data_IF_343387802335
#
_entry.id   IF_343387802335
#
_cell.length_a   1.000
_cell.length_b   1.000
_cell.length_c   1.000
_cell.angle_alpha   90.00
_cell.angle_beta   90.00
_cell.angle_gamma   90.00
#
_symmetry.space_group_name_H-M   'P 1'
#
loop_
_entity.id
_entity.type
_entity.pdbx_description
1 polymer ?
#
# COMPACT_ATOMS: atom_id res chain seq x y z
N UNK A 1 6.95 9.00 12.56
CA UNK A 1 7.14 9.30 11.10
C UNK A 1 8.17 8.87 10.53
N UNK A 2 8.47 7.74 9.71
CA UNK A 2 9.67 7.32 8.99
C UNK A 2 9.37 8.31 7.79
N UNK A 3 10.99 9.48 7.72
CA UNK A 3 11.26 10.24 6.73
C UNK A 3 11.49 9.42 5.01
N UNK A 4 11.52 9.71 4.08
CA UNK A 4 11.75 9.18 3.06
C UNK A 4 13.52 9.06 3.09
N UNK A 5 14.32 9.68 3.82
CA UNK A 5 15.69 9.57 3.74
C UNK A 5 16.05 8.24 4.20
N UNK A 6 15.06 7.79 5.24
CA UNK A 6 15.39 7.04 6.67
C UNK A 6 14.82 5.55 5.48
N UNK A 7 13.77 5.79 4.90
CA UNK A 7 13.45 4.45 3.86
C UNK A 7 14.76 4.05 2.96
N UNK A 8 15.16 5.24 2.73
CA UNK A 8 16.19 5.71 1.12
C UNK A 8 17.84 5.09 1.94
N UNK A 9 17.45 5.31 2.89
CA UNK A 9 19.74 4.82 3.66
C UNK A 9 19.42 3.15 4.54
N UNK A 10 18.16 2.58 4.20
CA UNK A 10 18.10 1.08 4.74
C UNK A 10 17.61 1.17 5.96
N UNK A 11 17.63 2.18 7.06
CA UNK A 11 17.47 2.69 8.04
C UNK A 11 15.60 2.21 8.72
N UNK A 12 14.74 2.08 7.73
CA UNK A 12 13.79 1.58 7.65
C UNK A 12 13.26 0.43 6.63
N UNK A 13 12.48 -0.61 6.97
CA UNK A 13 11.98 -1.01 5.55
C UNK A 13 10.71 -0.49 4.68
N UNK A 14 10.90 -1.42 3.80
CA UNK A 14 9.71 -1.12 2.91
C UNK A 14 8.05 -1.13 3.68
N UNK A 15 7.56 -2.14 4.68
CA UNK A 15 6.21 -2.30 5.15
C UNK A 15 6.54 -0.97 6.65
N UNK A 16 7.73 -1.04 7.06
CA UNK A 16 7.40 0.32 8.19
C UNK A 16 7.45 1.75 7.04
N UNK A 17 7.88 1.72 6.02
CA UNK A 17 8.10 3.04 5.71
C UNK A 17 6.49 3.59 4.76
N UNK A 18 6.13 2.63 4.26
CA UNK A 18 4.38 2.48 3.36
C UNK A 18 3.57 1.92 4.15
N UNK A 19 3.70 1.11 5.49
CA UNK A 19 2.49 0.80 6.39
C UNK A 19 2.02 2.08 7.24
N UNK A 20 3.21 2.89 7.29
CA UNK A 20 2.72 4.12 8.31
C UNK A 20 1.67 5.24 7.77
N UNK A 21 1.19 4.93 6.31
CA UNK A 21 0.18 5.30 5.66
C UNK A 21 -1.36 4.09 5.60
N UNK A 22 -0.77 3.06 5.96
CA UNK A 22 -1.89 2.13 5.51
C UNK A 22 -3.13 2.16 6.59
N UNK A 23 -4.65 3.05 6.48
CA UNK A 23 -5.20 3.36 7.71
C UNK A 23 -6.15 2.33 7.22
N UNK A 24 -7.45 1.77 7.94
CA UNK A 24 -8.40 1.65 8.08
C UNK A 24 -9.15 1.66 6.90
N UNK A 25 -9.66 2.48 6.00
CA UNK A 25 -10.02 2.99 5.52
C UNK A 25 -9.51 2.79 3.93
N UNK A 26 -8.06 2.66 4.09
CA UNK A 26 -7.46 2.26 2.88
C UNK A 26 -7.58 0.65 3.01
N UNK A 27 -6.82 -0.32 3.73
CA UNK A 27 -7.61 -1.68 3.54
C UNK A 27 -8.98 -2.17 3.22
N UNK A 28 -10.34 -1.12 3.38
CA UNK A 28 -11.52 -1.27 3.04
C UNK A 28 -11.37 -1.10 1.83
N UNK A 29 -10.92 -0.23 1.04
CA UNK A 29 -10.65 0.54 -0.11
C UNK A 29 -10.01 -1.05 -1.01
N UNK A 30 -9.25 -1.27 -0.50
CA UNK A 30 -8.26 -2.49 -1.16
C UNK A 30 -9.11 -3.54 -0.95
N UNK A 31 -9.31 -4.26 0.06
CA UNK A 31 -10.54 -5.39 0.11
C UNK A 31 -12.08 -5.39 -0.79
N UNK A 32 -12.56 -3.88 -1.47
CA UNK A 32 -13.41 -3.67 -2.09
C UNK A 32 -13.14 -3.61 -3.12
N UNK A 33 -11.92 -3.12 -3.84
CA UNK A 33 -11.20 -3.33 -5.03
C UNK A 33 -11.14 -4.95 -5.66
N UNK A 34 -10.26 -5.42 -5.27
CA UNK A 34 -9.33 -6.36 -5.17
C UNK A 34 -10.11 -7.60 -4.77
N UNK A 35 -10.84 -7.91 -3.70
CA UNK A 35 -11.29 -9.22 -3.16
C UNK A 35 -10.42 -9.66 -1.98
N UNK A 36 -10.74 -10.13 -0.80
CA UNK A 36 -10.50 -10.29 0.38
C UNK A 36 -9.63 -11.84 0.06
N UNK A 37 -9.79 -12.76 -0.21
CA UNK A 37 -9.66 -13.65 -1.01
C UNK A 37 -8.90 -14.30 -1.69
N UNK A 38 -8.93 -13.03 -3.14
CA UNK A 38 -7.32 -13.23 -3.82
C UNK A 38 -6.21 -12.56 -3.25
N UNK A 39 -6.73 -11.12 -2.33
CA UNK A 39 -5.28 -11.17 -1.27
C UNK A 39 -4.50 -12.34 -0.72
N UNK A 40 -5.75 -13.31 -0.37
CA UNK A 40 -5.38 -14.18 0.56
C UNK A 40 -4.32 -15.37 -0.22
N UNK A 41 -5.18 -15.53 -0.91
CA UNK A 41 -4.72 -16.18 -2.29
C UNK A 41 -3.32 -16.16 -2.89
N UNK A 42 -3.19 -15.28 -2.77
CA UNK A 42 -1.80 -14.20 -4.01
C UNK A 42 -0.64 -15.29 -2.81
N UNK A 43 0.17 -15.55 -3.74
CA UNK A 43 1.64 -16.81 -3.66
C UNK A 43 2.78 -15.60 -3.86
N UNK A 44 2.68 -14.66 -4.53
CA UNK A 44 3.43 -13.67 -4.87
C UNK A 44 3.70 -12.50 -3.65
N UNK A 45 5.17 -12.43 -2.89
CA UNK A 45 5.12 -11.69 -2.20
C UNK A 45 5.10 -10.14 -2.37
N UNK A 46 5.13 -9.57 -3.57
CA UNK A 46 4.96 -8.15 -4.24
C UNK A 46 3.60 -8.46 -4.52
N UNK A 47 2.94 -9.08 -4.74
CA UNK A 47 1.57 -9.46 -5.05
C UNK A 47 1.31 -8.59 -6.55
N UNK A 48 2.28 -9.54 -7.71
CA UNK A 48 2.53 -9.48 -8.88
C UNK A 48 2.03 -10.19 -9.91
N UNK A 49 1.43 -11.24 -8.98
CA UNK A 49 0.13 -12.42 -9.24
C UNK A 49 -1.41 -11.97 -9.42
N UNK A 50 -1.70 -10.46 -8.73
CA UNK A 50 -2.61 -10.23 -8.53
C UNK A 50 -3.04 -8.79 -10.14
N UNK A 51 -3.49 -8.99 -11.09
CA UNK A 51 -3.56 -8.19 -12.61
C UNK A 51 -3.56 -6.58 -12.35
N UNK A 52 -2.34 -6.59 -13.36
CA UNK A 52 -2.50 -5.11 -13.30
C UNK A 52 -3.30 -4.07 -12.77
N UNK A 53 -3.94 -3.86 -13.84
CA UNK A 53 -5.49 -3.05 -14.33
C UNK A 53 -6.66 -3.21 -12.80
N UNK A 54 -6.47 -3.81 -11.87
CA UNK A 54 -7.18 -4.06 -10.60
C UNK A 54 -6.30 -2.94 -9.46
N UNK A 55 -4.36 -2.66 -9.40
CA UNK A 55 -3.74 -1.66 -9.25
C UNK A 55 -3.84 -0.37 -9.90
N UNK A 56 -4.26 -0.67 -11.29
CA UNK A 56 -4.27 0.95 -11.61
C UNK A 56 -5.66 1.87 -11.17
N UNK A 57 -6.62 0.79 -11.19
CA UNK A 57 -7.78 1.33 -11.09
C UNK A 57 -7.98 2.04 -9.71
N UNK A 58 -6.67 2.19 -8.57
CA UNK A 58 -6.89 2.52 -7.31
C UNK A 58 -6.58 3.56 -6.97
N UNK A 59 -5.70 4.41 -8.19
CA UNK A 59 -5.24 5.90 -8.26
C UNK A 59 -6.55 6.44 -7.66
N UNK A 60 -7.41 6.65 -8.23
CA UNK A 60 -8.50 6.86 -7.92
C UNK A 60 -9.76 6.88 -6.10
N UNK A 61 -9.59 5.63 -5.76
CA UNK A 61 -9.89 5.42 -4.62
C UNK A 61 -9.42 5.38 -3.36
N UNK A 62 -7.86 5.77 -3.45
CA UNK A 62 -7.05 5.51 -2.13
C UNK A 62 -7.59 7.24 -1.86
N UNK A 63 -7.94 7.07 -0.27
CA UNK A 63 -7.52 8.46 0.62
C UNK A 63 -6.28 9.13 0.07
N UNK A 64 -6.49 10.73 0.26
CA UNK A 64 -5.45 11.74 -0.22
C UNK A 64 -4.29 11.31 0.85
N UNK A 65 -3.31 10.78 0.71
CA UNK A 65 -2.10 10.64 1.42
C UNK A 65 -1.29 11.14 1.27
N UNK A 66 -0.79 12.24 2.04
CA UNK A 66 0.07 13.48 2.13
C UNK A 66 1.49 12.64 2.21
N UNK A 67 2.32 11.91 1.38
CA UNK A 67 3.45 11.35 1.56
C UNK A 67 4.71 12.73 1.64
N UNK A 68 4.09 14.08 0.96
CA UNK A 68 4.89 15.22 1.03
C UNK A 68 5.30 15.55 2.28
N UNK A 69 4.06 14.77 3.25
CA UNK A 69 5.03 15.40 4.83
C UNK A 69 6.16 14.88 5.53
N UNK A 70 6.47 13.62 4.85
CA UNK A 70 7.55 12.69 4.94
C UNK A 70 8.65 12.75 4.33
N UNK A 71 8.85 13.80 3.50
CA UNK A 71 9.98 14.72 2.14
C UNK A 71 10.34 13.57 1.10
N UNK A 72 8.96 12.96 0.73
CA UNK A 72 8.76 12.91 -1.10
C UNK A 72 8.14 14.51 -1.56
N UNK A 73 7.82 14.51 -3.00
CA UNK A 73 7.90 15.61 -3.74
C UNK A 73 6.27 15.68 -3.92
N UNK A 74 5.70 14.33 -3.88
CA UNK A 74 4.20 14.39 -4.55
C UNK A 74 4.15 12.84 -4.56
N UNK A 75 2.36 12.67 -4.06
CA UNK A 75 2.20 11.20 -4.32
C UNK A 75 2.24 10.96 -5.86
N UNK A 76 2.71 9.23 -5.96
CA UNK A 76 3.24 9.51 -7.54
C UNK A 76 2.02 8.01 -7.75
N UNK A 77 1.60 7.82 -8.70
CA UNK A 77 0.77 6.33 -8.74
C UNK A 77 1.66 5.13 -8.55
N UNK A 78 2.77 5.36 -8.74
CA UNK A 78 3.52 3.99 -8.44
C UNK A 78 3.78 4.10 -6.98
N UNK A 79 3.66 5.22 -5.81
CA UNK A 79 3.66 5.27 -4.55
C UNK A 79 2.66 5.14 -3.83
N UNK A 80 1.42 5.33 -4.84
CA UNK A 80 -0.19 5.15 -4.21
C UNK A 80 -0.28 3.23 -4.22
N UNK A 81 0.79 2.46 -5.51
CA UNK A 81 0.88 0.99 -5.23
C UNK A 81 1.40 0.47 -4.80
N UNK A 82 2.48 0.90 -3.94
CA UNK A 82 3.00 0.84 -2.69
C UNK A 82 2.45 0.52 -1.58
N UNK A 83 1.76 1.60 -1.11
CA UNK A 83 0.53 1.56 -0.66
C UNK A 83 -0.62 0.54 -0.41
N UNK A 84 -1.20 0.63 -1.55
CA UNK A 84 -2.08 -0.13 -1.43
C UNK A 84 -1.46 -1.67 -1.54
N UNK A 85 -0.56 -1.86 -2.17
CA UNK A 85 0.66 -3.48 -1.63
C UNK A 85 0.77 -4.09 -0.05
N UNK A 86 1.00 -2.48 0.44
CA UNK A 86 1.27 -3.07 1.62
C UNK A 86 0.16 -2.90 2.58
N UNK A 87 -1.19 -2.36 2.18
CA UNK A 87 -2.37 -2.71 2.47
C UNK A 87 -3.07 -4.36 2.30
N UNK A 88 -2.92 -4.51 0.89
CA UNK A 88 -2.95 -5.67 1.04
C UNK A 88 -2.04 -7.07 1.96
N UNK A 89 -0.82 -6.54 2.03
CA UNK A 89 -0.37 -7.51 3.02
C UNK A 89 -0.68 -7.26 4.22
N UNK A 90 -0.96 -6.42 4.93
CA UNK A 90 -1.88 -6.44 6.30
C UNK A 90 -3.33 -6.91 6.29
N UNK A 91 -3.61 -6.99 5.05
CA UNK A 91 -4.72 -8.12 5.26
C UNK A 91 -4.74 -9.46 5.52
N UNK A 92 -4.06 -9.73 4.30
CA UNK A 92 -3.40 -11.04 4.30
C UNK A 92 -2.63 -11.72 5.34
N UNK A 93 -2.38 -10.89 6.45
CA UNK A 93 -1.26 -11.17 8.00
C UNK A 93 -2.92 -11.04 8.91
N UNK A 94 -4.49 -10.66 8.49
CA UNK A 94 -5.70 -10.48 9.63
C UNK A 94 -5.40 -9.38 10.00
N UNK A 95 -4.88 -7.99 9.64
CA UNK A 95 -5.45 -6.78 9.78
C UNK A 95 -7.07 -6.83 10.11
N UNK A 96 -7.33 -5.98 10.99
CA UNK A 96 -9.17 -5.63 10.62
C UNK A 96 -9.31 -4.30 9.55
N UNK A 97 -10.10 -5.09 9.18
CA UNK A 97 -10.74 -3.77 7.75
C UNK A 97 -11.79 -3.18 8.58
#
# INVERSE_FOLDING_TARGET
MIARKEYMSGAATHAEYYGQFVTERTRQAIAAAIGVDRIRDSTDPHFNDIPLHLWDRLAASLPAVSIASVGDDWSTPAGLVCIAKEAARQIKEGHKL
#
